data_IF_888611946076
#
_entry.id   IF_888611946076
#
_cell.length_a   1.000
_cell.length_b   1.000
_cell.length_c   1.000
_cell.angle_alpha   90.00
_cell.angle_beta   90.00
_cell.angle_gamma   90.00
#
_symmetry.space_group_name_H-M   'P 1'
#
loop_
_entity.id
_entity.type
_entity.pdbx_description
1 polymer ?
#
# COMPACT_ATOMS: atom_id res chain seq x y z
N UNK A 1 19.81 2.95 -39.58
CA UNK A 1 19.63 4.30 -39.65
C UNK A 1 19.21 4.37 -38.38
N UNK A 2 19.47 4.58 -36.58
CA UNK A 2 18.73 4.80 -35.63
C UNK A 2 17.92 6.46 -35.55
N UNK A 3 16.36 6.22 -35.34
CA UNK A 3 16.69 7.64 -34.73
C UNK A 3 16.25 7.62 -33.21
N UNK A 4 17.38 8.71 -32.81
CA UNK A 4 17.39 9.20 -31.51
C UNK A 4 16.62 8.80 -30.08
N UNK A 5 17.41 8.74 -29.33
CA UNK A 5 17.73 9.07 -27.82
C UNK A 5 17.12 10.64 -27.86
N UNK A 6 15.75 10.79 -27.33
CA UNK A 6 15.82 12.22 -26.43
C UNK A 6 14.03 12.45 -26.30
N UNK A 7 13.69 11.48 -25.36
CA UNK A 7 12.36 12.13 -24.46
C UNK A 7 12.01 11.91 -22.89
N UNK A 8 12.24 13.19 -22.77
CA UNK A 8 11.98 13.32 -21.33
C UNK A 8 11.99 12.60 -20.26
N UNK A 9 12.91 12.36 -19.33
CA UNK A 9 12.40 11.93 -17.82
C UNK A 9 11.10 12.54 -17.71
N UNK A 10 10.54 11.61 -16.93
CA UNK A 10 9.37 12.25 -16.05
C UNK A 10 9.47 13.11 -15.24
N UNK A 11 9.24 14.65 -15.57
CA UNK A 11 9.31 15.38 -14.60
C UNK A 11 8.42 15.62 -13.74
N UNK A 12 8.53 15.23 -12.28
CA UNK A 12 7.96 15.98 -11.39
C UNK A 12 9.29 16.29 -10.45
N UNK A 13 9.74 17.55 -10.90
CA UNK A 13 10.73 18.14 -10.21
C UNK A 13 10.74 18.65 -8.75
N UNK A 14 11.35 18.13 -7.92
CA UNK A 14 11.40 18.15 -6.25
C UNK A 14 11.00 19.48 -5.96
N UNK A 15 10.86 20.57 -6.38
CA UNK A 15 10.28 21.86 -5.95
C UNK A 15 8.73 21.99 -5.84
N UNK A 16 8.19 20.71 -6.34
CA UNK A 16 6.59 20.42 -6.10
C UNK A 16 6.24 19.35 -4.47
N UNK A 17 7.73 19.02 -3.99
CA UNK A 17 7.63 17.89 -2.91
C UNK A 17 8.43 18.10 -1.70
N UNK A 18 9.07 19.34 -1.72
CA UNK A 18 9.78 19.97 -0.49
C UNK A 18 9.54 21.11 -0.23
N UNK A 19 8.31 21.40 0.20
CA UNK A 19 7.45 22.72 1.13
C UNK A 19 6.71 22.45 1.84
N UNK A 20 6.42 21.20 2.37
CA UNK A 20 5.50 20.61 3.72
C UNK A 20 6.51 19.20 3.91
N UNK A 21 6.84 18.41 4.84
CA UNK A 21 6.38 17.20 5.48
C UNK A 21 6.73 15.71 4.88
N UNK A 22 8.09 15.58 4.83
CA UNK A 22 8.57 14.44 3.80
C UNK A 22 8.44 12.95 4.08
N UNK A 23 7.57 12.85 5.33
CA UNK A 23 7.14 11.40 5.19
C UNK A 23 6.25 10.66 4.01
N UNK A 24 5.41 11.51 3.49
CA UNK A 24 4.42 10.94 2.09
C UNK A 24 4.63 10.05 1.44
N UNK A 25 6.25 9.40 0.91
CA UNK A 25 6.21 8.60 -0.30
C UNK A 25 6.22 7.03 -0.17
N UNK A 26 5.89 6.46 1.04
CA UNK A 26 5.82 5.24 1.53
C UNK A 26 4.17 4.68 1.59
N UNK A 27 3.44 5.27 1.97
CA UNK A 27 2.52 5.56 1.66
C UNK A 27 1.31 5.20 0.75
N UNK A 28 1.96 6.04 -0.80
CA UNK A 28 1.17 6.23 -2.03
C UNK A 28 1.47 4.76 -2.79
N UNK A 29 2.40 3.53 -2.21
CA UNK A 29 2.91 2.06 -2.74
C UNK A 29 1.64 1.83 -3.11
N UNK A 30 0.97 1.53 -1.74
CA UNK A 30 -0.36 0.48 -1.34
C UNK A 30 -1.27 0.86 -2.06
N UNK A 31 -1.41 2.12 -2.23
CA UNK A 31 -2.94 2.63 -2.63
C UNK A 31 -3.22 2.90 -4.46
N UNK A 32 -2.67 2.07 -4.76
CA UNK A 32 -2.07 1.76 -6.44
C UNK A 32 -0.94 2.20 -6.87
N UNK A 33 0.29 1.47 -7.09
CA UNK A 33 1.37 1.19 -7.58
C UNK A 33 1.23 1.93 -8.81
N UNK A 34 0.36 3.12 -9.29
CA UNK A 34 0.82 3.82 -10.21
C UNK A 34 2.48 4.08 -11.15
N UNK A 35 3.20 3.96 -9.37
CA UNK A 35 4.54 4.57 -9.76
C UNK A 35 5.43 3.55 -10.32
N UNK A 36 4.88 2.25 -10.16
CA UNK A 36 6.32 1.22 -10.25
C UNK A 36 5.83 -0.09 -11.31
N UNK A 37 5.12 0.73 -12.24
CA UNK A 37 4.20 -0.49 -13.10
C UNK A 37 4.81 0.54 -14.49
N UNK A 38 5.93 1.07 -14.68
CA UNK A 38 6.50 1.40 -15.84
C UNK A 38 7.63 0.59 -16.75
N UNK A 39 6.89 -0.66 -16.52
CA UNK A 39 7.29 -1.76 -17.07
C UNK A 39 6.76 -2.66 -17.35
N UNK A 40 5.35 -2.27 -17.69
CA UNK A 40 4.11 -3.33 -18.31
C UNK A 40 3.91 -2.72 -19.81
N UNK A 41 4.30 -3.68 -20.75
CA UNK A 41 4.18 -3.20 -22.10
C UNK A 41 2.61 -2.72 -22.61
N UNK A 42 2.32 -1.79 -23.06
CA UNK A 42 0.42 -1.54 -23.61
C UNK A 42 -0.11 -2.76 -23.85
N UNK A 43 -1.48 -3.18 -23.50
CA UNK A 43 -2.13 -4.06 -23.98
C UNK A 43 -2.38 -4.04 -25.12
N UNK A 44 -1.57 -5.49 -25.80
CA UNK A 44 -1.50 -5.07 -27.37
C UNK A 44 -2.68 -5.06 -28.60
N UNK A 45 -2.62 -4.02 -29.18
CA UNK A 45 -3.98 -4.09 -30.03
C UNK A 45 -4.97 -5.17 -30.14
N UNK A 46 -4.89 -6.08 -29.30
CA UNK A 46 -5.92 -7.09 -29.37
C UNK A 46 -7.29 -6.74 -28.53
N UNK A 47 -7.42 -5.69 -27.68
CA UNK A 47 -8.32 -5.70 -26.63
C UNK A 47 -10.15 -5.64 -27.72
N UNK A 48 -10.50 -6.69 -27.06
CA UNK A 48 -11.95 -6.72 -27.52
C UNK A 48 -13.18 -6.10 -26.48
N UNK A 49 -13.92 -5.92 -26.50
CA UNK A 49 -15.46 -4.60 -26.22
C UNK A 49 -16.39 -5.73 -26.30
N UNK A 50 -17.07 -5.53 -25.15
CA UNK A 50 -18.14 -6.77 -25.25
C UNK A 50 -18.82 -6.54 -23.84
N UNK A 51 -19.68 -7.70 -23.71
CA UNK A 51 -20.43 -7.11 -21.88
C UNK A 51 -19.95 -8.36 -21.15
N UNK A 52 -19.25 -8.05 -20.08
CA UNK A 52 -19.04 -9.26 -19.32
C UNK A 52 -19.88 -9.32 -18.05
N UNK A 53 -19.69 -9.91 -16.97
CA UNK A 53 -20.50 -10.36 -15.54
C UNK A 53 -19.48 -10.99 -15.04
N UNK A 54 -18.46 -10.27 -13.99
CA UNK A 54 -17.84 -10.45 -12.66
C UNK A 54 -19.05 -10.81 -12.00
N UNK A 55 -18.18 -11.70 -11.72
CA UNK A 55 -18.97 -12.07 -9.64
C UNK A 55 -19.53 -11.46 -9.10
N UNK A 56 -20.81 -11.44 -8.51
CA UNK A 56 -21.43 -10.68 -7.17
C UNK A 56 -20.56 -10.71 -5.71
N UNK A 57 -20.41 -9.64 -5.49
CA UNK A 57 -19.73 -9.52 -3.92
C UNK A 57 -20.47 -9.15 -2.92
N UNK A 58 -20.03 -9.57 -1.55
CA UNK A 58 -20.47 -9.32 -0.66
C UNK A 58 -20.79 -7.41 -0.46
N UNK A 59 -22.00 -7.01 0.64
CA UNK A 59 -21.78 -5.77 0.59
C UNK A 59 -20.59 -5.14 1.55
N UNK A 60 -20.47 -3.64 1.25
CA UNK A 60 -19.31 -3.39 1.72
C UNK A 60 -19.00 -2.89 3.67
N UNK A 61 -18.91 -4.24 3.93
CA UNK A 61 -18.71 -3.85 5.80
C UNK A 61 -17.77 -3.25 5.85
N UNK A 62 -16.30 -2.80 5.03
CA UNK A 62 -14.79 -2.38 5.74
C UNK A 62 -15.09 -0.69 5.93
N UNK A 63 -16.23 -0.26 5.13
CA UNK A 63 -17.00 0.66 5.21
C UNK A 63 -17.10 1.17 6.79
N UNK A 64 -17.59 0.64 7.76
CA UNK A 64 -17.59 1.02 9.21
C UNK A 64 -15.73 1.65 9.63
N UNK A 65 -15.23 0.76 9.53
CA UNK A 65 -13.65 1.46 9.66
C UNK A 65 -13.12 2.89 9.07
N UNK A 66 -13.85 3.48 8.46
CA UNK A 66 -13.52 4.55 7.32
C UNK A 66 -13.99 5.98 8.32
N UNK A 67 -13.22 6.14 9.16
CA UNK A 67 -13.70 7.68 9.68
C UNK A 67 -14.02 8.63 8.40
N UNK A 68 -15.27 9.49 8.18
CA UNK A 68 -15.31 11.02 8.07
C UNK A 68 -14.16 11.50 8.51
N UNK A 69 -13.45 12.39 6.72
CA UNK A 69 -12.28 13.39 7.32
C UNK A 69 -12.94 13.89 7.75
N UNK A 70 -13.98 14.58 7.83
CA UNK A 70 -14.39 16.08 8.99
C UNK A 70 -14.34 15.87 10.60
N UNK A 71 -14.25 14.54 10.49
CA UNK A 71 -14.05 13.98 12.17
C UNK A 71 -13.11 14.44 12.57
N UNK A 72 -12.09 14.05 11.76
CA UNK A 72 -10.85 13.75 12.44
C UNK A 72 -9.93 15.19 12.52
N UNK A 73 -9.32 15.43 13.70
CA UNK A 73 -8.87 16.81 14.03
C UNK A 73 -7.34 16.69 13.16
N UNK A 74 -6.92 17.99 12.26
CA UNK A 74 -5.58 17.79 12.03
C UNK A 74 -5.55 17.09 10.88
N UNK A 75 -6.26 16.59 9.76
CA UNK A 75 -5.91 15.90 8.62
C UNK A 75 -5.12 16.90 7.43
N UNK A 76 -3.78 16.47 7.15
CA UNK A 76 -3.20 17.38 6.77
C UNK A 76 -4.17 17.46 5.06
N UNK A 77 -3.48 18.51 4.18
CA UNK A 77 -3.99 18.04 2.63
C UNK A 77 -3.08 17.25 2.04
N UNK A 78 -3.24 15.90 2.13
CA UNK A 78 -2.70 14.78 1.61
C UNK A 78 -2.74 14.69 0.09
N UNK A 79 -1.71 14.69 -0.27
CA UNK A 79 -1.88 14.66 -2.03
C UNK A 79 -2.16 13.41 -2.53
N UNK A 80 -3.37 13.59 -3.39
CA UNK A 80 -3.82 12.05 -3.70
C UNK A 80 -5.11 12.38 -3.08
N UNK A 81 -5.73 12.95 -1.44
CA UNK A 81 -6.51 12.90 -0.76
C UNK A 81 -6.79 11.80 -0.16
N UNK A 82 -7.83 11.63 0.32
CA UNK A 82 -8.36 10.07 1.12
C UNK A 82 -8.13 8.97 0.51
N UNK A 83 -7.39 7.85 0.86
CA UNK A 83 -7.26 6.70 -0.31
C UNK A 83 -7.24 5.56 0.92
N UNK A 84 -7.82 4.37 0.44
CA UNK A 84 -7.51 3.24 1.22
C UNK A 84 -7.42 1.64 0.60
N UNK A 85 -7.11 1.03 1.09
CA UNK A 85 -7.20 -1.02 0.48
C UNK A 85 -7.71 -1.81 1.12
N UNK A 86 -8.19 -2.34 1.09
CA UNK A 86 -8.83 -3.55 1.84
C UNK A 86 -8.20 -5.25 0.71
N UNK A 87 -7.95 -6.06 1.69
CA UNK A 87 -7.56 -7.25 1.39
C UNK A 87 -8.10 -8.11 2.29
N UNK A 88 -8.77 -9.43 1.25
CA UNK A 88 -9.35 -10.13 2.17
C UNK A 88 -8.40 -11.85 1.65
N UNK A 89 -8.56 -12.74 2.69
CA UNK A 89 -8.11 -14.26 2.35
C UNK A 89 -7.99 -14.68 1.09
N UNK A 90 -9.12 -14.58 0.18
CA UNK A 90 -9.38 -14.75 -1.03
C UNK A 90 -8.30 -13.62 -2.13
N UNK A 91 -7.88 -13.40 -1.52
CA UNK A 91 -7.28 -12.83 -2.68
C UNK A 91 -5.49 -13.32 -2.54
N UNK A 92 -5.16 -13.90 -1.84
CA UNK A 92 -3.89 -14.91 -1.57
C UNK A 92 -4.05 -16.16 -2.14
N UNK A 93 -4.62 -16.61 -3.46
CA UNK A 93 -4.44 -17.53 -4.54
C UNK A 93 -3.43 -17.41 -5.28
N UNK A 94 -2.34 -19.08 -4.88
CA UNK A 94 -1.34 -18.61 -5.97
C UNK A 94 -1.39 -18.55 -7.14
N UNK A 95 -2.63 -18.22 -8.02
CA UNK A 95 -3.22 -17.89 -9.46
C UNK A 95 -3.46 -17.30 -9.54
N UNK A 96 -3.49 -16.12 -8.21
CA UNK A 96 -4.04 -14.66 -8.65
C UNK A 96 -3.48 -14.15 -9.97
N UNK A 97 -3.85 -13.30 -10.91
CA UNK A 97 -2.87 -12.31 -11.24
C UNK A 97 -2.09 -11.42 -10.29
N UNK A 98 -0.61 -11.75 -11.46
CA UNK A 98 0.23 -10.83 -10.98
C UNK A 98 0.37 -9.52 -10.21
N UNK A 99 -0.61 -8.72 -10.79
CA UNK A 99 -0.80 -7.37 -10.27
C UNK A 99 -1.41 -7.45 -8.68
N UNK A 100 -1.84 -7.95 -8.60
CA UNK A 100 -3.02 -8.91 -7.09
C UNK A 100 -1.49 -9.29 -6.42
N UNK A 101 -1.32 -10.28 -6.94
CA UNK A 101 -0.09 -10.89 -6.08
C UNK A 101 1.31 -9.62 -5.49
N UNK A 102 1.84 -8.94 -6.37
CA UNK A 102 2.22 -7.46 -6.06
C UNK A 102 1.60 -6.34 -4.66
N UNK A 103 0.63 -6.49 -5.43
CA UNK A 103 -0.29 -5.53 -4.16
C UNK A 103 -0.23 -5.90 -2.99
N UNK A 104 -0.54 -7.61 -2.55
CA UNK A 104 -0.72 -8.13 -1.39
C UNK A 104 0.77 -8.44 -1.06
N UNK A 105 1.66 -8.67 -1.42
CA UNK A 105 2.82 -8.61 -1.26
C UNK A 105 3.64 -6.87 -0.38
N UNK A 106 2.76 -5.78 -1.10
CA UNK A 106 3.23 -4.94 -0.64
C UNK A 106 2.35 -4.55 1.15
N UNK A 107 0.99 -4.98 1.06
CA UNK A 107 0.21 -5.45 2.23
C UNK A 107 1.17 -5.69 3.34
N UNK A 108 1.36 -7.36 2.76
CA UNK A 108 2.61 -7.39 3.82
C UNK A 108 3.54 -7.11 4.14
N UNK A 109 4.52 -6.58 3.17
CA UNK A 109 5.82 -6.16 3.75
C UNK A 109 5.54 -4.76 4.46
N UNK A 110 4.55 -4.08 4.27
CA UNK A 110 3.76 -2.86 5.03
C UNK A 110 3.45 -2.97 6.47
N UNK A 111 3.43 -4.78 6.53
CA UNK A 111 2.34 -4.39 8.25
C UNK A 111 3.47 -5.45 9.42
N UNK A 112 3.58 -4.73 10.80
CA UNK A 112 4.19 -5.71 11.68
C UNK A 112 4.05 -6.99 11.88
N UNK A 113 4.90 -7.20 12.30
CA UNK A 113 4.46 -9.06 13.23
C UNK A 113 3.90 -8.66 14.42
N UNK A 114 2.87 -9.66 14.50
CA UNK A 114 2.35 -8.99 15.89
C UNK A 114 1.88 -10.41 16.26
N UNK A 115 2.65 -11.71 16.09
CA UNK A 115 2.27 -13.15 16.32
C UNK A 115 1.10 -13.78 15.42
N UNK A 116 0.57 -13.10 14.26
CA UNK A 116 -0.71 -13.49 13.63
C UNK A 116 0.19 -13.50 12.20
N UNK A 117 0.68 -14.78 11.97
CA UNK A 117 1.05 -14.89 9.81
C UNK A 117 0.17 -13.75 9.44
N UNK A 118 0.58 -13.33 8.39
CA UNK A 118 0.03 -12.55 7.30
C UNK A 118 -1.34 -13.30 6.57
N UNK A 119 -1.35 -14.95 6.62
CA UNK A 119 -2.12 -15.61 5.45
C UNK A 119 -3.36 -15.74 6.60
N UNK A 120 -3.56 -15.82 7.92
CA UNK A 120 -4.66 -16.00 8.78
C UNK A 120 -5.48 -14.78 9.08
N UNK A 121 -5.18 -13.68 8.26
CA UNK A 121 -5.68 -12.60 8.35
C UNK A 121 -7.10 -12.36 7.27
N UNK A 122 -8.71 -12.68 7.89
CA UNK A 122 -9.59 -12.40 6.76
C UNK A 122 -9.70 -11.22 6.31
N UNK A 123 -9.16 -10.48 6.79
CA UNK A 123 -9.39 -8.96 5.95
C UNK A 123 -8.36 -8.19 6.52
N UNK A 124 -7.39 -7.43 5.75
CA UNK A 124 -7.06 -5.98 6.33
C UNK A 124 -7.49 -5.05 5.37
N UNK A 125 -7.48 -4.18 6.32
CA UNK A 125 -7.61 -2.15 5.74
C UNK A 125 -6.60 -1.50 6.33
N UNK A 126 -6.09 -0.77 4.96
CA UNK A 126 -5.08 0.12 5.22
C UNK A 126 -5.62 1.00 4.54
N UNK A 127 -5.56 2.24 5.37
CA UNK A 127 -6.04 3.81 5.34
C UNK A 127 -4.86 4.44 5.14
N UNK A 128 -5.15 6.13 5.41
CA UNK A 128 -4.42 6.81 5.72
C UNK A 128 -3.66 7.33 6.92
N UNK A 129 -4.86 7.18 8.16
CA UNK A 129 -5.24 6.87 9.41
C UNK A 129 -4.60 5.73 10.18
N UNK A 130 -4.09 4.42 9.05
CA UNK A 130 -3.75 3.06 9.89
C UNK A 130 -4.39 1.86 9.54
N UNK A 131 -4.04 1.08 9.72
CA UNK A 131 -4.61 -0.41 9.11
C UNK A 131 -5.23 -1.06 10.63
N UNK A 132 -6.18 -1.83 9.78
CA UNK A 132 -7.06 -2.30 10.12
C UNK A 132 -6.97 -3.93 9.98
N UNK A 133 -6.69 -5.20 10.89
CA UNK A 133 -6.53 -6.22 10.75
C UNK A 133 -7.83 -7.05 11.58
N UNK A 134 -8.25 -7.95 10.64
CA UNK A 134 -9.80 -8.64 11.35
C UNK A 134 -9.27 -10.35 11.14
N UNK A 135 -9.31 -11.01 11.91
CA UNK A 135 -9.12 -12.74 11.95
C UNK A 135 -9.68 -13.24 13.33
N UNK A 136 -9.92 -14.67 13.07
CA UNK A 136 -9.68 -15.26 14.27
C UNK A 136 -8.56 -15.74 15.12
N UNK A 137 -7.79 -14.65 16.10
CA UNK A 137 -6.87 -14.79 16.57
C UNK A 137 -7.20 -14.78 18.03
N UNK A 138 -6.16 -15.88 18.99
CA UNK A 138 -5.87 -15.65 20.66
C UNK A 138 -5.91 -14.21 21.12
N UNK A 139 -5.87 -12.92 21.28
CA UNK A 139 -5.74 -11.85 21.53
C UNK A 139 -4.41 -11.91 22.76
N UNK A 140 -4.33 -13.03 23.69
CA UNK A 140 -2.74 -13.42 24.33
C UNK A 140 -1.93 -13.62 23.74
N UNK A 141 -1.77 -14.21 22.43
CA UNK A 141 -0.53 -14.56 21.56
C UNK A 141 -0.09 -13.21 21.24
N UNK A 142 -1.10 -12.25 20.17
CA UNK A 142 -0.60 -10.87 20.27
C UNK A 142 0.16 -9.62 21.41
N UNK A 143 -0.60 -9.83 22.64
CA UNK A 143 0.06 -9.40 23.88
C UNK A 143 1.56 -10.28 24.78
N UNK A 144 1.85 -11.09 24.54
CA UNK A 144 2.86 -11.94 24.41
C UNK A 144 4.14 -11.83 23.83
N UNK A 145 3.34 -11.39 22.25
CA UNK A 145 4.63 -11.24 21.24
C UNK A 145 5.18 -9.85 20.98
N UNK A 146 3.86 -8.79 21.53
CA UNK A 146 4.46 -7.45 20.76
C UNK A 146 5.27 -6.51 22.37
N UNK A 147 5.74 -7.43 23.45
CA UNK A 147 6.52 -6.80 24.16
C UNK A 147 7.94 -7.64 23.66
N UNK A 148 8.18 -8.55 22.99
CA UNK A 148 9.27 -9.19 22.36
C UNK A 148 9.82 -8.58 20.87
N UNK A 149 8.94 -7.77 20.46
CA UNK A 149 9.47 -6.97 19.22
C UNK A 149 9.28 -5.51 19.75
N UNK A 150 9.54 -5.16 21.37
CA UNK A 150 9.67 -3.70 21.48
C UNK A 150 8.60 -2.74 21.63
N UNK A 151 7.69 -3.30 21.63
CA UNK A 151 5.84 -2.53 22.09
C UNK A 151 6.12 -3.06 23.23
N UNK A 152 5.31 -1.64 23.97
CA UNK A 152 5.50 -1.26 25.60
C UNK A 152 3.89 -1.40 25.35
N UNK A 153 3.16 -2.08 26.44
CA UNK A 153 2.14 -1.50 26.71
C UNK A 153 1.58 -0.39 27.50
N UNK A 154 0.91 0.80 27.02
CA UNK A 154 0.36 1.89 26.85
C UNK A 154 -0.95 2.14 27.33
N UNK A 155 -1.34 1.15 27.99
CA UNK A 155 -2.53 1.35 28.39
C UNK A 155 -3.41 0.74 27.47
N UNK A 156 -5.29 1.54 27.85
CA UNK A 156 -6.44 0.55 27.54
C UNK A 156 -7.10 1.85 26.51
N UNK A 157 -7.75 1.55 25.46
CA UNK A 157 -8.49 2.35 25.15
C UNK A 157 -9.82 2.17 24.41
N UNK A 158 -10.86 2.25 25.17
CA UNK A 158 -12.15 0.99 25.36
C UNK A 158 -12.07 -0.08 25.73
N UNK A 159 -12.29 -1.26 24.91
CA UNK A 159 -12.12 -2.34 25.02
C UNK A 159 -10.92 -3.29 24.52
N UNK A 160 -9.88 -2.14 23.63
CA UNK A 160 -8.56 -2.41 23.62
C UNK A 160 -7.41 -2.47 24.40
N UNK A 161 -6.47 -3.23 24.47
CA UNK A 161 -5.18 -3.50 25.07
C UNK A 161 -4.07 -2.64 24.09
N UNK A 162 -3.66 -1.26 24.73
CA UNK A 162 -2.51 -0.33 23.87
C UNK A 162 -1.40 -0.49 23.69
N UNK A 163 -0.69 -0.65 22.61
CA UNK A 163 0.85 -0.64 23.02
C UNK A 163 1.51 -0.07 21.92
N UNK A 164 2.64 0.56 22.40
CA UNK A 164 3.16 1.91 21.62
C UNK A 164 5.11 1.31 21.50
N UNK A 165 5.63 2.15 20.62
CA UNK A 165 6.81 1.76 20.34
C UNK A 165 7.37 3.38 19.42
N UNK A 166 8.95 3.40 20.00
CA UNK A 166 9.30 4.73 19.73
C UNK A 166 9.80 5.06 18.78
N UNK A 167 11.22 3.75 18.59
CA UNK A 167 12.14 4.01 17.26
C UNK A 167 11.64 4.42 16.55
N UNK A 168 10.94 4.01 16.03
CA UNK A 168 9.58 4.92 14.80
C UNK A 168 8.11 4.81 15.77
N UNK A 169 7.68 5.84 15.84
CA UNK A 169 6.23 5.80 16.50
C UNK A 169 5.01 5.48 16.01
N UNK A 170 5.19 3.69 16.53
CA UNK A 170 4.26 3.40 16.38
C UNK A 170 3.19 2.66 17.62
N UNK A 171 1.56 2.48 17.52
CA UNK A 171 0.92 1.83 18.15
C UNK A 171 -0.30 0.95 17.48
N UNK A 172 -0.46 0.28 18.90
CA UNK A 172 -1.46 -0.87 18.58
C UNK A 172 -2.27 -1.52 18.99
N UNK A 173 -3.52 -1.19 19.04
CA UNK A 173 -4.76 -1.72 19.94
C UNK A 173 -5.31 -2.88 19.01
N UNK A 174 -4.91 -3.68 20.47
CA UNK A 174 -5.72 -4.87 20.71
C UNK A 174 -6.93 -5.82 21.24
N UNK A 175 -7.76 -5.58 20.43
CA UNK A 175 -8.64 -6.31 20.88
C UNK A 175 -9.81 -7.84 20.46
N UNK A 176 -10.88 -7.92 20.60
CA UNK A 176 -11.05 -9.24 20.16
C UNK A 176 -11.48 -9.66 18.63
N UNK A 177 -10.69 -10.76 18.08
CA UNK A 177 -10.58 -10.63 16.23
C UNK A 177 -10.24 -9.37 15.62
N UNK A 178 -9.63 -8.19 16.36
CA UNK A 178 -9.22 -6.96 15.62
C UNK A 178 -7.93 -6.45 15.77
N UNK A 179 -7.00 -6.37 15.47
CA UNK A 179 -6.04 -5.18 15.68
C UNK A 179 -6.08 -3.92 15.11
N UNK A 180 -5.98 -3.17 15.52
CA UNK A 180 -5.88 -1.56 14.89
C UNK A 180 -4.17 -1.07 15.07
N UNK A 181 -3.50 -0.80 13.97
CA UNK A 181 -2.30 -0.41 13.86
C UNK A 181 -1.99 0.87 13.35
N UNK A 182 -1.09 1.50 13.86
CA UNK A 182 -0.90 2.91 13.25
C UNK A 182 0.80 3.18 13.22
N UNK A 183 1.41 3.50 12.41
CA UNK A 183 2.72 3.66 12.05
C UNK A 183 2.84 5.41 11.31
N UNK A 184 3.75 6.57 12.26
CA UNK A 184 4.14 7.58 11.50
C UNK A 184 5.31 6.86 10.31
N UNK A 185 5.56 5.97 10.06
CA UNK A 185 6.34 5.81 8.70
C UNK A 185 5.22 5.50 7.54
N UNK A 186 4.18 4.56 7.97
CA UNK A 186 3.59 3.21 6.86
C UNK A 186 2.51 4.45 6.90
N UNK A 187 1.68 5.72 7.46
CA UNK A 187 0.45 5.89 7.56
C UNK A 187 1.24 7.73 7.36
N UNK A 188 -0.12 8.57 6.64
CA UNK A 188 0.33 9.83 6.46
C UNK A 188 -0.17 10.90 7.59
N UNK A 189 -1.46 10.17 7.79
CA UNK A 189 -2.52 11.01 9.72
C UNK A 189 -2.48 9.67 10.24
N UNK A 190 -1.42 9.45 11.09
CA UNK A 190 -2.09 7.80 12.42
C UNK A 190 -2.60 8.67 12.83
N UNK A 191 -4.00 7.87 13.21
CA UNK A 191 -5.07 7.97 14.15
C UNK A 191 -5.88 7.06 14.79
N UNK A 192 -5.15 6.38 15.40
CA UNK A 192 -6.10 5.15 16.26
C UNK A 192 -7.20 4.98 16.52
N UNK A 193 -7.28 6.02 17.55
CA UNK A 193 -8.59 6.00 18.14
C UNK A 193 -9.68 6.80 17.35
N UNK A 194 -9.27 7.30 15.82
CA UNK A 194 -10.75 7.60 15.16
C UNK A 194 -10.54 6.36 14.25
N UNK A 195 -9.75 5.76 14.27
CA UNK A 195 -10.61 3.93 13.64
C UNK A 195 -11.29 2.70 14.26
N UNK A 196 -10.67 2.87 15.69
CA UNK A 196 -11.83 2.33 17.16
C UNK A 196 -13.37 2.96 16.96
N UNK A 197 -13.08 4.42 16.97
CA UNK A 197 -14.58 4.95 17.13
C UNK A 197 -14.97 4.64 16.22
N UNK A 198 -14.98 4.83 14.64
CA UNK A 198 -15.57 4.73 13.09
C UNK A 198 -16.13 3.25 13.49
N UNK A 199 -15.44 2.29 13.86
CA UNK A 199 -15.60 0.55 14.17
C UNK A 199 -16.62 0.71 14.60
N UNK A 200 -16.20 1.40 16.20
CA UNK A 200 -17.43 1.30 16.81
C UNK A 200 -18.98 1.63 16.45
N UNK A 201 -19.00 3.01 15.86
CA UNK A 201 -19.64 3.39 14.89
C UNK A 201 -20.29 4.97 16.17
N UNK A 202 -18.71 5.32 17.11
CA UNK A 202 -19.23 6.51 17.84
C UNK A 202 -18.49 7.66 16.80
N UNK A 203 -18.05 7.69 15.42
CA UNK A 203 -17.91 8.46 14.95
C UNK A 203 -18.21 8.63 13.54
N UNK A 204 -18.80 9.21 12.82
CA UNK A 204 -19.20 9.99 11.53
C UNK A 204 -18.16 8.91 10.34
N UNK A 205 -18.90 8.44 10.05
CA UNK A 205 -17.93 7.25 8.93
C UNK A 205 -18.09 7.84 7.15
N UNK A 206 -17.04 7.64 6.77
CA UNK A 206 -17.13 8.57 5.39
C UNK A 206 -18.10 8.27 4.24
N UNK A 207 -18.53 7.29 4.24
CA UNK A 207 -19.75 7.10 3.55
C UNK A 207 -21.05 7.71 4.29
N UNK A 208 -21.18 7.70 5.39
CA UNK A 208 -22.20 8.80 5.66
C UNK A 208 -22.63 9.86 5.45
N UNK A 209 -20.84 10.47 5.81
CA UNK A 209 -20.36 11.91 5.37
C UNK A 209 -20.81 13.00 3.94
N UNK A 210 -20.39 11.74 2.73
CA UNK A 210 -19.89 11.95 1.83
C UNK A 210 -20.77 10.98 0.54
N UNK A 211 -21.83 11.34 -0.33
CA UNK A 211 -22.75 10.89 -1.08
C UNK A 211 -22.18 10.10 -2.23
N UNK A 212 -20.88 11.17 -2.73
CA UNK A 212 -20.37 10.44 -3.96
C UNK A 212 -19.87 9.25 -3.42
N UNK A 213 -18.97 8.77 -2.61
CA UNK A 213 -18.15 8.12 -2.48
C UNK A 213 -18.92 6.87 -1.17
N UNK A 214 -20.25 7.00 -0.64
CA UNK A 214 -21.03 6.27 -0.40
C UNK A 214 -21.58 5.34 -1.89
N UNK A 215 -21.87 6.11 -3.12
CA UNK A 215 -22.26 5.10 -4.48
C UNK A 215 -21.06 4.27 -5.06
N UNK A 216 -19.39 4.84 -4.97
CA UNK A 216 -18.73 4.20 -5.58
C UNK A 216 -18.38 3.30 -4.30
N UNK A 217 -18.41 3.36 -3.39
CA UNK A 217 -17.97 2.16 -2.20
C UNK A 217 -19.13 1.15 -2.65
N UNK A 218 -20.56 1.33 -2.90
CA UNK A 218 -21.76 0.38 -2.96
C UNK A 218 -21.50 -0.06 -4.42
N UNK A 219 -21.06 0.30 -4.93
CA UNK A 219 -20.94 0.14 -6.71
C UNK A 219 -19.83 -1.13 -6.85
N UNK A 220 -18.55 -0.92 -5.46
CA UNK A 220 -17.57 -1.52 -5.87
C UNK A 220 -17.84 -3.02 -4.55
N UNK A 221 -18.61 -2.33 -3.98
CA UNK A 221 -19.05 -4.00 -2.77
C UNK A 221 -17.84 -3.94 -2.15
N UNK A 222 -17.71 -5.26 -1.51
CA UNK A 222 -16.74 -5.82 -0.48
C UNK A 222 -15.60 -7.32 -1.51
N UNK A 223 -15.35 -6.72 -2.28
CA UNK A 223 -14.26 -8.03 -3.01
C UNK A 223 -13.28 -8.06 -2.53
N UNK A 224 -12.39 -9.16 -2.58
CA UNK A 224 -11.66 -9.52 -2.39
C UNK A 224 -10.10 -9.18 -2.14
N UNK A 225 -10.14 -8.00 -3.16
CA UNK A 225 -9.04 -6.84 -3.04
C UNK A 225 -10.29 -5.77 -4.03
N UNK A 226 -9.64 -4.23 -2.93
CA UNK A 226 -10.18 -2.99 -3.69
C UNK A 226 -9.11 -1.84 -3.23
N UNK A 227 -8.54 -1.28 -3.77
CA UNK A 227 -7.99 -0.15 -3.82
C UNK A 227 -8.98 1.20 -4.17
N UNK A 228 -9.16 2.07 -3.39
CA UNK A 228 -9.48 3.48 -3.61
C UNK A 228 -9.18 4.89 -3.32
N UNK A 229 -8.94 5.56 -4.64
CA UNK A 229 -7.99 7.01 -3.87
C UNK A 229 -9.20 7.91 -4.61
N UNK A 230 -9.46 8.90 -3.47
CA UNK A 230 -10.58 10.16 -3.77
C UNK A 230 -10.07 11.05 -4.83
N UNK A 231 -8.72 11.10 -5.21
CA UNK A 231 -8.27 12.40 -6.37
C UNK A 231 -7.59 11.51 -7.47
N UNK A 232 -8.11 11.32 -8.51
CA UNK A 232 -7.36 10.34 -9.87
C UNK A 232 -7.75 11.27 -10.91
N UNK A 233 -6.81 10.98 -12.44
CA UNK A 233 -7.62 11.28 -13.69
C UNK A 233 -8.11 9.88 -14.10
N UNK A 234 -9.02 9.96 -14.65
CA UNK A 234 -9.69 9.08 -15.44
C UNK A 234 -8.68 8.40 -16.89
N UNK A 235 -8.69 7.94 -17.78
CA UNK A 235 -7.72 8.01 -18.75
C UNK A 235 -8.15 8.63 -19.88
N UNK A 236 -9.25 9.86 -19.57
CA UNK A 236 -9.47 10.99 -20.69
C UNK A 236 -9.11 11.74 -20.14
N UNK A 237 -8.12 11.71 -19.35
CA UNK A 237 -7.79 12.89 -17.88
C UNK A 237 -8.76 13.84 -17.36
N UNK A 238 -9.82 13.15 -17.25
CA UNK A 238 -10.83 13.82 -16.19
C UNK A 238 -10.68 13.26 -14.73
N UNK A 239 -11.29 14.18 -13.41
CA UNK A 239 -11.03 14.03 -12.54
C UNK A 239 -12.04 13.21 -12.10
N UNK A 240 -11.61 11.93 -11.16
CA UNK A 240 -13.10 11.01 -10.73
C UNK A 240 -12.54 10.64 -9.24
N UNK A 241 -13.30 10.13 -8.38
CA UNK A 241 -13.31 9.11 -7.20
C UNK A 241 -12.72 7.78 -8.06
N UNK A 242 -11.96 7.51 -7.44
CA UNK A 242 -11.88 5.82 -8.37
C UNK A 242 -12.06 4.67 -7.33
N UNK A 243 -12.22 3.91 -7.44
CA UNK A 243 -12.32 2.24 -7.04
C UNK A 243 -11.33 1.29 -8.27
N UNK A 244 -10.51 0.72 -8.04
CA UNK A 244 -9.69 -0.50 -8.41
C UNK A 244 -10.38 -2.01 -7.78
N UNK A 245 -10.90 -2.75 -8.67
CA UNK A 245 -11.27 -3.76 -6.94
C UNK A 245 -10.62 -5.06 -8.41
N UNK A 246 -10.27 -6.35 -7.61
CA UNK A 246 -10.51 -7.86 -8.48
C UNK A 246 -11.30 -8.90 -7.70
N UNK A 247 -12.13 -9.39 -8.36
CA UNK A 247 -12.94 -9.95 -8.46
C UNK A 247 -12.85 -11.73 -9.07
N UNK A 248 -13.10 -12.74 -8.29
CA UNK A 248 -12.93 -14.29 -8.93
C UNK A 248 -13.60 -14.97 -9.06
N UNK A 249 -13.68 -15.43 -10.47
CA UNK A 249 -14.50 -16.52 -10.85
C UNK A 249 -13.76 -17.48 -11.15
N UNK A 250 -14.66 -18.62 -11.66
CA UNK A 250 -14.52 -20.30 -11.89
C UNK A 250 -12.98 -20.52 -12.61
N UNK A 251 -12.99 -19.40 -13.71
CA UNK A 251 -12.44 -19.04 -14.91
C UNK A 251 -10.95 -18.22 -14.87
N UNK A 252 -11.45 -17.33 -14.51
CA UNK A 252 -11.13 -15.96 -14.20
C UNK A 252 -10.87 -14.93 -13.26
N UNK A 253 -9.87 -14.33 -13.33
CA UNK A 253 -10.05 -12.89 -12.36
C UNK A 253 -10.77 -11.82 -13.30
N UNK A 254 -11.55 -10.94 -12.56
CA UNK A 254 -12.37 -9.87 -12.92
C UNK A 254 -11.59 -8.60 -12.59
N UNK A 255 -10.92 -7.44 -13.17
CA UNK A 255 -10.57 -6.40 -12.32
C UNK A 255 -11.46 -5.44 -12.67
N UNK A 256 -12.28 -4.48 -11.94
CA UNK A 256 -13.34 -3.64 -12.18
C UNK A 256 -12.81 -2.34 -11.63
N UNK A 257 -12.53 -1.28 -12.53
CA UNK A 257 -12.31 0.03 -12.36
C UNK A 257 -13.72 0.80 -12.64
N UNK A 258 -13.96 1.81 -11.43
CA UNK A 258 -15.01 2.28 -11.03
C UNK A 258 -14.67 4.14 -10.87
N UNK A 259 -14.92 4.89 -12.08
CA UNK A 259 -15.11 6.39 -11.83
C UNK A 259 -16.20 6.99 -11.43
N UNK A 260 -16.37 7.55 -10.26
CA UNK A 260 -17.33 8.65 -9.67
C UNK A 260 -17.10 9.85 -10.25
N UNK A 261 -17.49 10.51 -11.15
CA UNK A 261 -17.32 11.92 -11.53
C UNK A 261 -18.06 12.76 -11.36
N UNK A 262 -17.38 14.47 -10.38
CA UNK A 262 -18.37 15.20 -10.38
C UNK A 262 -18.96 15.65 -10.76
N UNK A 263 -18.50 16.29 -12.03
CA UNK A 263 -19.49 16.63 -13.53
C UNK A 263 -19.82 15.49 -13.77
N UNK A 264 -20.28 15.56 -15.56
CA UNK A 264 -20.78 15.21 -16.68
C UNK A 264 -19.52 13.70 -16.67
N UNK A 265 -19.48 12.30 -16.64
CA UNK A 265 -18.86 11.56 -16.88
C UNK A 265 -18.21 11.45 -18.68
N UNK A 266 -17.14 10.68 -18.94
CA UNK A 266 -17.26 10.87 -20.52
C UNK A 266 -17.63 9.77 -21.31
N UNK A 267 -18.20 9.77 -21.97
CA UNK A 267 -19.10 8.55 -22.77
C UNK A 267 -18.50 7.18 -22.88
N UNK A 268 -19.23 6.01 -22.49
CA UNK A 268 -18.42 4.71 -22.70
C UNK A 268 -16.97 4.42 -24.25
N UNK A 269 -17.76 5.22 -24.78
CA UNK A 269 -16.86 5.16 -25.92
C UNK A 269 -15.82 6.08 -26.13
N UNK A 270 -15.55 6.89 -25.61
CA UNK A 270 -14.38 8.12 -25.11
C UNK A 270 -13.91 7.17 -24.27
N UNK A 271 -14.18 6.94 -23.25
CA UNK A 271 -13.45 5.76 -22.37
C UNK A 271 -12.81 4.78 -22.92
N UNK A 272 -13.67 3.50 -23.94
CA UNK A 272 -13.12 3.07 -25.06
C UNK A 272 -11.68 3.18 -25.79
N UNK A 273 -11.99 4.47 -26.34
CA UNK A 273 -11.21 4.85 -27.24
C UNK A 273 -9.85 5.57 -26.32
N UNK A 274 -9.89 6.16 -25.44
CA UNK A 274 -8.58 6.01 -24.38
C UNK A 274 -7.60 5.29 -24.17
N UNK A 275 -8.68 4.10 -23.41
CA UNK A 275 -8.25 2.75 -22.93
C UNK A 275 -7.11 2.02 -23.92
N UNK A 276 -7.61 2.33 -25.54
CA UNK A 276 -7.10 1.46 -26.40
C UNK A 276 -5.82 2.39 -26.55
N UNK A 277 -5.56 3.45 -26.31
CA UNK A 277 -4.15 4.39 -26.51
C UNK A 277 -3.35 4.41 -24.66
N UNK A 278 -3.82 4.71 -24.08
CA UNK A 278 -3.42 4.70 -22.27
C UNK A 278 -3.93 3.35 -22.16
N UNK A 279 -3.16 2.26 -21.91
CA UNK A 279 -3.85 0.88 -20.83
C UNK A 279 -3.04 1.39 -19.32
N UNK A 280 -2.53 2.00 -18.69
CA UNK A 280 -1.62 2.00 -17.84
C UNK A 280 -2.17 1.05 -16.40
N UNK A 281 -3.52 0.86 -16.41
CA UNK A 281 -3.84 0.61 -14.72
C UNK A 281 -4.24 -1.28 -14.71
N UNK A 282 -4.96 -1.76 -16.14
CA UNK A 282 -5.14 -3.12 -16.26
C UNK A 282 -4.13 -4.12 -16.16
N UNK A 283 -4.25 -5.38 -15.51
CA UNK A 283 -3.85 -6.57 -15.41
C UNK A 283 -2.80 -7.12 -16.86
N UNK A 284 -1.83 -6.97 -17.03
CA UNK A 284 -1.09 -7.41 -18.39
C UNK A 284 -1.89 -8.43 -19.37
N UNK A 285 -2.46 -9.65 -19.22
CA UNK A 285 -3.41 -10.65 -20.09
C UNK A 285 -4.98 -10.02 -20.24
N UNK A 286 -5.08 -8.84 -19.52
CA UNK A 286 -6.89 -8.31 -20.24
C UNK A 286 -7.09 -8.26 -21.39
N UNK A 287 -7.69 -8.97 -22.06
CA UNK A 287 -8.00 -8.98 -23.73
C UNK A 287 -9.07 -8.13 -23.85
N UNK A 288 -10.53 -9.28 -23.16
CA UNK A 288 -12.00 -8.62 -22.59
C UNK A 288 -12.34 -7.54 -21.88
N UNK A 289 -12.87 -6.78 -22.50
CA UNK A 289 -13.13 -4.97 -21.19
C UNK A 289 -14.92 -5.21 -21.98
N UNK A 290 -15.40 -4.45 -20.87
CA UNK A 290 -16.71 -4.10 -20.97
C UNK A 290 -16.79 -2.70 -20.07
N UNK A 291 -17.40 -1.27 -20.95
CA UNK A 291 -17.43 -0.19 -20.29
C UNK A 291 -18.87 0.18 -20.71
N UNK A 292 -19.24 0.43 -18.70
CA UNK A 292 -20.64 0.77 -18.94
C UNK A 292 -20.46 2.36 -18.54
N UNK A 293 -22.06 3.07 -18.45
CA UNK A 293 -21.69 4.64 -17.94
C UNK A 293 -22.97 4.82 -17.46
N UNK A 294 -23.17 4.73 -16.22
CA UNK A 294 -24.87 4.69 -15.52
C UNK A 294 -24.55 6.00 -14.71
N UNK A 295 -25.70 7.04 -15.35
CA UNK A 295 -26.00 8.38 -14.53
C UNK A 295 -24.11 9.12 -14.37
N UNK A 296 -23.73 9.27 -13.12
CA UNK A 296 -22.14 9.52 -12.95
C UNK A 296 -21.36 8.62 -12.39
N UNK A 297 -21.28 7.48 -12.82
CA UNK A 297 -20.59 6.35 -12.29
C UNK A 297 -20.10 5.70 -13.47
N UNK A 298 -19.09 5.31 -14.51
CA UNK A 298 -18.74 5.00 -15.11
C UNK A 298 -17.99 3.35 -14.44
N UNK A 299 -18.04 2.44 -15.45
CA UNK A 299 -17.32 0.96 -14.87
C UNK A 299 -16.66 0.40 -15.90
N UNK A 300 -15.78 0.02 -15.86
CA UNK A 300 -14.71 -0.35 -17.01
C UNK A 300 -14.46 -1.60 -15.73
N UNK A 301 -14.76 -3.07 -17.10
CA UNK A 301 -14.85 -4.32 -16.27
C UNK A 301 -13.86 -4.97 -16.88
N UNK A 302 -12.69 -5.54 -16.49
CA UNK A 302 -12.03 -6.59 -17.80
C UNK A 302 -11.81 -7.69 -17.05
N UNK A 303 -11.58 -8.72 -18.07
CA UNK A 303 -11.54 -10.60 -17.62
C UNK A 303 -10.11 -10.82 -17.59
N UNK A 304 -9.14 -10.56 -16.06
CA UNK A 304 -8.11 -11.35 -16.44
C UNK A 304 -7.72 -12.59 -16.32
N UNK A 305 -7.03 -13.63 -17.46
CA UNK A 305 -6.84 -15.13 -17.19
C UNK A 305 -6.47 -15.08 -15.83
N UNK A 306 -6.51 -16.26 -15.20
CA UNK A 306 -5.33 -16.93 -13.97
C UNK A 306 -4.18 -17.05 -14.20
N UNK A 307 -3.27 -17.14 -13.36
CA UNK A 307 -1.58 -17.47 -14.04
C UNK A 307 -1.54 -18.58 -14.39
N UNK A 308 -0.92 -19.34 -15.28
CA UNK A 308 -0.58 -20.86 -15.69
C UNK A 308 0.98 -21.37 -15.40
N UNK A 309 1.84 -20.46 -15.40
CA UNK A 309 3.26 -20.26 -16.05
C UNK A 309 3.70 -20.91 -14.74
N UNK A 310 3.05 -21.69 -13.70
CA UNK A 310 3.92 -22.39 -12.48
C UNK A 310 4.85 -21.49 -12.01
N UNK A 311 5.14 -20.16 -12.33
CA UNK A 311 6.10 -19.05 -11.42
C UNK A 311 5.40 -18.76 -10.01
N UNK A 312 6.08 -19.10 -8.80
CA UNK A 312 5.61 -18.32 -7.74
C UNK A 312 5.63 -16.64 -7.51
N UNK A 313 4.34 -16.44 -7.09
CA UNK A 313 3.69 -14.96 -7.28
C UNK A 313 5.31 -14.08 -6.06
N UNK A 314 5.18 -13.47 -6.40
CA UNK A 314 6.26 -12.42 -6.12
C UNK A 314 5.09 -12.25 -3.99
N UNK A 315 6.39 -12.50 -3.46
CA UNK A 315 6.23 -12.13 -1.94
C UNK A 315 6.86 -11.46 -1.15
N UNK A 316 6.66 -10.73 -0.14
CA UNK A 316 7.72 -9.65 0.44
C UNK A 316 7.37 -10.41 2.43
N UNK A 317 8.42 -10.77 3.03
CA UNK A 317 8.21 -11.08 4.14
C UNK A 317 7.47 -10.06 4.90
N UNK A 318 6.67 -10.49 6.19
CA UNK A 318 6.20 -9.92 7.05
C UNK A 318 7.32 -9.97 8.30
N UNK A 319 7.85 -8.99 8.48
CA UNK A 319 8.60 -8.88 9.77
C UNK A 319 8.27 -7.09 10.32
N UNK A 320 8.33 -7.16 11.59
CA UNK A 320 8.89 -6.01 12.85
C UNK A 320 10.13 -5.45 12.29
N UNK A 321 10.32 -4.50 11.96
CA UNK A 321 11.31 -3.91 11.48
C UNK A 321 11.90 -2.82 12.61
N UNK A 322 12.96 -2.64 13.24
CA UNK A 322 13.06 -1.84 14.51
C UNK A 322 15.08 -1.40 13.66
N UNK A 323 15.08 -0.17 14.74
CA UNK A 323 16.10 0.94 13.89
C UNK A 323 17.20 1.68 15.60
N UNK A 324 17.64 1.47 15.47
CA UNK A 324 18.53 2.74 16.32
C UNK A 324 19.62 3.50 15.62
N UNK A 325 19.36 4.82 15.57
CA UNK A 325 20.59 5.93 15.41
C UNK A 325 21.05 6.69 15.60
N UNK A 326 22.84 6.06 15.97
CA UNK A 326 23.50 7.02 16.78
C UNK A 326 24.39 8.18 16.30
N UNK A 327 23.42 9.17 15.97
CA UNK A 327 23.79 10.73 15.56
C UNK A 327 25.34 11.05 16.19
N UNK A 328 26.18 10.79 16.88
CA UNK A 328 27.15 10.86 17.74
C UNK A 328 28.45 10.46 17.60
N UNK A 329 27.53 8.93 16.58
CA UNK A 329 28.52 7.51 15.87
C UNK A 329 28.49 8.06 14.75
N UNK A 330 27.49 8.69 14.06
CA UNK A 330 27.15 8.13 12.49
C UNK A 330 26.77 7.26 12.04
N UNK A 331 25.91 6.65 13.17
CA UNK A 331 25.60 5.25 12.50
C UNK A 331 24.19 4.78 12.87
N UNK A 332 23.73 3.82 11.80
CA UNK A 332 22.51 3.16 12.17
C UNK A 332 22.55 1.98 12.29
N UNK A 333 21.50 1.27 12.61
CA UNK A 333 21.31 -0.23 13.58
C UNK A 333 19.96 -0.25 13.10
N UNK A 334 20.02 -1.18 12.08
CA UNK A 334 18.61 -1.59 11.52
C UNK A 334 18.45 -3.53 13.00
N UNK A 335 17.40 -3.90 13.21
CA UNK A 335 17.08 -5.12 13.46
C UNK A 335 15.64 -5.36 13.45
N UNK A 336 16.24 -7.33 13.17
CA UNK A 336 14.45 -8.02 12.71
C UNK A 336 14.16 -8.19 14.11
N UNK A 337 12.83 -7.57 14.74
CA UNK A 337 12.32 -8.14 15.60
C UNK A 337 11.53 -9.20 15.69
N UNK A 338 10.94 -9.53 14.76
CA UNK A 338 10.24 -10.84 14.64
C UNK A 338 9.08 -10.86 13.61
N UNK A 339 8.94 -12.25 13.11
CA UNK A 339 8.15 -12.59 11.85
C UNK A 339 9.14 -13.53 11.12
N UNK A 340 8.67 -13.20 9.80
CA UNK A 340 9.50 -14.25 9.01
C UNK A 340 10.75 -13.92 8.89
N UNK A 341 11.73 -15.28 8.33
CA UNK A 341 13.07 -15.43 8.04
C UNK A 341 13.39 -14.42 6.79
N UNK A 342 14.41 -13.64 6.63
CA UNK A 342 14.59 -13.21 5.52
C UNK A 342 16.32 -13.89 4.53
N UNK A 343 15.82 -14.48 3.75
CA UNK A 343 17.29 -14.16 3.14
C UNK A 343 18.18 -13.16 2.91
N UNK A 344 19.29 -13.72 3.49
CA UNK A 344 20.28 -12.01 3.42
C UNK A 344 20.81 -11.40 2.35
N UNK A 345 20.93 -12.24 1.86
CA UNK A 345 20.95 -11.75 -0.31
C UNK A 345 20.10 -11.01 -0.69
N UNK A 346 19.14 -11.04 -0.32
CA UNK A 346 17.78 -10.38 -1.13
C UNK A 346 17.99 -8.79 0.16
N UNK A 347 18.85 -8.98 1.04
CA UNK A 347 18.49 -7.50 2.03
C UNK A 347 19.70 -6.99 1.49
N UNK A 348 19.30 -4.92 1.37
CA UNK A 348 19.95 -4.36 0.98
C UNK A 348 20.10 -2.99 1.87
N UNK A 349 21.24 -1.61 1.83
CA UNK A 349 20.64 -0.72 2.42
C UNK A 349 20.76 0.24 1.11
N UNK A 350 20.20 1.48 1.14
CA UNK A 350 19.89 2.48 0.66
C UNK A 350 20.37 3.62 1.15
N UNK A 351 21.19 5.03 0.88
CA UNK A 351 21.34 5.82 1.92
C UNK A 351 21.04 7.04 0.56
N UNK A 352 20.05 7.81 1.12
CA UNK A 352 19.28 8.83 0.34
C UNK A 352 20.09 9.94 0.47
N UNK A 353 20.74 11.12 -0.52
CA UNK A 353 21.59 11.64 -0.86
C UNK A 353 20.43 13.38 -1.83
N UNK A 354 20.79 14.59 -1.33
CA UNK A 354 20.27 15.68 -1.88
C UNK A 354 20.64 15.42 -3.36
N UNK A 355 21.77 14.98 -3.74
CA UNK A 355 22.65 15.00 -5.04
C UNK A 355 21.81 14.46 -6.46
N UNK A 356 21.39 13.43 -5.94
CA UNK A 356 21.05 12.21 -6.65
C UNK A 356 19.37 11.78 -5.98
N UNK A 357 18.62 12.46 -5.85
CA UNK A 357 17.25 12.08 -5.97
C UNK A 357 16.87 11.07 -6.52
N UNK A 358 15.84 9.75 -5.54
CA UNK A 358 15.30 8.80 -6.29
C UNK A 358 16.08 7.45 -7.42
N UNK A 359 17.39 7.87 -6.76
CA UNK A 359 18.30 6.65 -7.31
C UNK A 359 18.43 5.87 -5.93
N UNK A 360 18.28 4.41 -6.28
CA UNK A 360 18.55 3.57 -5.13
C UNK A 360 19.86 2.98 -5.16
N UNK A 361 20.60 2.99 -4.67
CA UNK A 361 22.36 1.97 -4.55
C UNK A 361 21.84 1.21 -3.82
N UNK A 362 21.58 0.13 -3.76
CA UNK A 362 21.47 -1.50 -3.08
C UNK A 362 22.54 -1.83 -2.93
N UNK A 363 23.26 -1.15 -1.49
CA UNK A 363 24.54 -1.96 -0.84
C UNK A 363 23.94 -3.14 -0.27
N UNK A 364 25.08 -4.26 -0.13
CA UNK A 364 24.69 -5.35 1.61
C UNK A 364 24.87 -4.90 2.67
N UNK A 365 23.81 -5.27 3.36
CA UNK A 365 23.78 -4.99 4.51
C UNK A 365 24.09 -6.23 5.47
N UNK A 366 23.73 -7.20 5.56
CA UNK A 366 24.08 -8.80 6.31
C UNK A 366 25.16 -9.43 5.78
N UNK A 367 26.51 -9.26 5.83
CA UNK A 367 27.47 -9.80 5.35
C UNK A 367 28.02 -11.08 5.86
N UNK A 368 28.39 -12.51 5.09
CA UNK A 368 28.31 -13.50 5.87
C UNK A 368 27.30 -14.14 6.86
N UNK A 369 26.00 -13.81 6.83
CA UNK A 369 25.09 -14.64 7.17
C UNK A 369 23.97 -14.99 5.70
N UNK A 370 23.69 -16.55 5.83
CA UNK A 370 22.75 -16.97 4.73
C UNK A 370 21.13 -16.23 5.06
N UNK A 371 20.88 -15.96 6.54
CA UNK A 371 19.80 -15.81 6.87
C UNK A 371 19.40 -14.61 7.92
N UNK A 372 18.50 -13.86 8.08
CA UNK A 372 18.40 -12.68 8.84
C UNK A 372 16.83 -12.75 9.57
N UNK A 373 17.46 -13.66 10.76
CA UNK A 373 16.06 -14.13 11.62
C UNK A 373 16.05 -13.49 13.04
N UNK A 374 14.73 -13.24 13.90
CA UNK A 374 14.74 -12.85 15.09
C UNK A 374 16.04 -12.34 15.92
N UNK A 375 16.21 -11.33 16.32
CA UNK A 375 17.41 -10.63 17.04
C UNK A 375 18.70 -9.99 15.98
N UNK A 376 18.34 -10.47 14.74
CA UNK A 376 19.75 -10.08 14.03
C UNK A 376 19.84 -8.70 13.39
N UNK A 377 20.81 -8.13 13.90
CA UNK A 377 21.22 -7.12 13.99
C UNK A 377 22.00 -6.51 12.59
N UNK A 378 22.37 -5.30 11.79
CA UNK A 378 23.46 -5.00 11.27
C UNK A 378 23.57 -3.22 11.53
N UNK A 379 24.54 -2.94 11.35
CA UNK A 379 25.27 -1.18 11.63
C UNK A 379 25.40 -0.81 10.15
N UNK A 380 24.90 0.22 9.57
CA UNK A 380 25.95 1.03 8.68
C UNK A 380 26.04 2.26 9.25
N UNK A 381 27.55 2.32 8.93
CA UNK A 381 28.36 3.70 9.40
C UNK A 381 27.98 4.66 8.15
N UNK A 382 27.66 5.58 8.85
CA UNK A 382 27.64 6.70 7.55
C UNK A 382 28.93 7.88 7.48
N UNK A 383 29.88 7.62 8.69
CA UNK A 383 30.76 8.58 8.39
C UNK A 383 31.68 9.27 7.36
N UNK A 384 31.70 8.31 5.99
CA UNK A 384 31.97 8.55 5.24
C UNK A 384 31.35 8.91 3.84
N UNK A 385 29.96 9.30 4.61
CA UNK A 385 28.82 9.96 3.51
C UNK A 385 28.81 11.25 3.35
N UNK A 386 28.62 12.22 2.27
CA UNK A 386 28.20 13.41 2.28
C UNK A 386 27.06 13.97 2.44
N UNK A 387 26.08 14.49 3.34
CA UNK A 387 24.88 14.90 3.59
C UNK A 387 23.97 14.10 3.14
N UNK A 388 24.41 11.96 4.37
CA UNK A 388 22.76 11.62 3.95
C UNK A 388 21.57 12.12 4.59
N UNK A 389 20.73 11.87 3.90
CA UNK A 389 19.35 12.43 4.55
C UNK A 389 18.24 11.45 5.38
N UNK A 390 18.63 10.30 4.57
CA UNK A 390 17.97 8.82 5.19
C UNK A 390 18.75 7.71 4.67
N UNK A 391 18.34 6.72 5.56
CA UNK A 391 19.31 5.44 5.18
C UNK A 391 17.38 4.21 5.79
N UNK A 392 17.49 3.62 4.54
CA UNK A 392 16.08 2.78 3.50
C UNK A 392 16.95 1.50 4.15
N UNK A 393 16.03 0.31 4.14
CA UNK A 393 16.34 -0.73 4.02
C UNK A 393 15.36 -1.39 3.14
N UNK A 394 16.24 -2.37 1.93
CA UNK A 394 15.40 -3.00 0.84
C UNK A 394 15.34 -4.15 0.52
N UNK A 395 14.41 -4.83 0.32
CA UNK A 395 14.26 -5.94 -0.49
C UNK A 395 14.43 -6.19 -2.01
N UNK A 396 15.48 -7.14 -2.31
CA UNK A 396 15.94 -7.21 -3.79
C UNK A 396 14.67 -8.28 -4.11
N UNK A 397 13.77 -8.43 -4.98
CA UNK A 397 13.73 -9.79 -5.60
C UNK A 397 14.34 -10.10 -6.70
N UNK A 398 14.81 -8.74 -7.82
CA UNK A 398 15.90 -9.15 -8.48
C UNK A 398 16.79 -8.01 -8.48
N UNK A 399 17.75 -8.09 -9.70
CA UNK A 399 18.31 -7.01 -9.67
C UNK A 399 18.56 -5.63 -10.10
N UNK A 400 16.79 -5.73 -10.90
CA UNK A 400 16.34 -4.61 -11.17
C UNK A 400 14.85 -4.15 -10.23
N UNK A 401 14.39 -5.01 -9.95
CA UNK A 401 13.01 -4.99 -9.00
C UNK A 401 13.72 -5.00 -8.03
N UNK A 402 12.77 -4.42 -6.64
CA UNK A 402 13.16 -4.25 -5.13
C UNK A 402 11.97 -3.80 -4.75
N UNK A 403 11.78 -3.14 -3.15
CA UNK A 403 10.76 -2.92 -2.54
C UNK A 403 12.01 -2.44 -1.05
N UNK A 404 11.21 -0.87 -0.64
CA UNK A 404 11.62 -0.64 0.62
C UNK A 404 10.87 -0.76 1.46
N UNK A 405 11.24 -1.66 2.49
CA UNK A 405 10.80 -2.56 3.61
C UNK A 405 10.65 -1.37 4.75
N UNK A 406 11.30 -0.71 5.31
CA UNK A 406 11.45 0.46 5.74
C UNK A 406 12.41 1.72 5.68
N UNK A 407 12.61 2.88 6.57
CA UNK A 407 13.56 3.78 6.52
C UNK A 407 13.01 4.86 7.65
N UNK A 408 14.50 5.52 7.60
CA UNK A 408 14.51 6.36 8.85
C UNK A 408 15.25 8.11 8.11
N UNK A 409 14.81 8.71 8.20
CA UNK A 409 15.26 10.43 8.09
C UNK A 409 16.54 10.34 9.43
N UNK A 410 17.42 11.09 8.56
CA UNK A 410 18.69 11.05 9.60
C UNK A 410 18.20 12.31 9.50
N UNK A 411 18.61 13.11 10.71
CA UNK A 411 19.26 14.32 11.07
C UNK A 411 17.92 15.64 10.58
N UNK A 412 17.11 16.09 11.29
CA UNK A 412 15.84 17.01 10.96
C UNK A 412 16.81 18.05 10.83
N UNK A 413 16.66 19.42 9.60
CA UNK A 413 16.95 20.30 8.71
C UNK A 413 18.13 20.81 10.10
N UNK A 414 19.62 20.30 10.08
CA UNK A 414 20.41 21.06 10.32
C UNK A 414 21.34 22.62 9.59
N UNK A 415 19.95 23.23 9.74
CA UNK A 415 19.43 24.60 9.52
C UNK A 415 18.72 25.45 10.42
N UNK A 416 18.95 26.04 11.34
CA UNK A 416 18.55 26.41 12.87
C UNK A 416 17.48 28.05 12.21
#
# INVERSE_FOLDING_TARGET
MSPDADRPSTDYTRRAVLSRTSAALATSLSALTAGCLSGLPPLGSDQRYGRLRAPAVEPPSYRRWLPALSSVAQVPQVPGGYHFTVLTDAAGRSDAPELIALRRAHVKAATDYFGVGFAAYDRIITTMFGTVLEADFDPQTVTETLPQTRYAHDGTYRDYDVFAREDVPRRVAVGDGTLVWTSAYHHDAPALEALVDAGAGERPRFHEASRPFDRLTTAAGGPPYLGVNAQLQDPTGRAALLADSFRFGEDAAYQLVQYRYRDDPPTAQQLEDALRTDDFRFADPARAFDVAVDGRLATVEARVPYRDDGAEPVDYPQVTWGVDVDADADTVTFRHEGGDAVPAHRLFFDVGRPAAPGRIDKRPIWQGVETVDTGSTATVDLSDLEDPTDVSLVYATSDVAFHVLFGVELWGDRDG
#
